data_IF_848162707717
#
_entry.id   IF_848162707717
#
_cell.length_a   1.000
_cell.length_b   1.000
_cell.length_c   1.000
_cell.angle_alpha   90.00
_cell.angle_beta   90.00
_cell.angle_gamma   90.00
#
_symmetry.space_group_name_H-M   'P 1'
#
loop_
_entity.id
_entity.type
_entity.pdbx_description
1 polymer ?
#
# COMPACT_ATOMS: atom_id res chain seq x y z
N UNK A 1 -46.32 9.75 8.78
CA UNK A 1 -47.40 8.83 8.05
C UNK A 1 -48.11 9.55 6.79
N UNK A 2 -48.27 10.74 7.00
CA UNK A 2 -49.45 11.41 5.89
C UNK A 2 -48.86 11.74 4.66
N UNK A 3 -47.27 12.34 4.43
CA UNK A 3 -46.41 12.65 3.81
C UNK A 3 -45.36 11.50 3.04
N UNK A 4 -45.62 10.39 3.16
CA UNK A 4 -45.12 9.29 3.13
C UNK A 4 -46.39 8.39 1.96
N UNK A 5 -47.46 8.47 2.17
CA UNK A 5 -48.34 8.22 1.03
C UNK A 5 -48.45 8.78 -0.09
N UNK A 6 -48.36 10.54 0.10
CA UNK A 6 -48.29 10.66 -1.31
C UNK A 6 -46.86 10.74 -1.79
N UNK A 7 -46.19 10.27 -1.68
CA UNK A 7 -44.93 10.13 -2.00
C UNK A 7 -45.10 8.98 -3.03
N UNK A 8 -45.30 8.10 -2.17
CA UNK A 8 -45.42 6.62 -3.34
C UNK A 8 -46.41 6.70 -4.52
N UNK A 9 -47.52 7.45 -4.07
CA UNK A 9 -48.36 8.03 -5.24
C UNK A 9 -47.50 8.87 -6.59
N UNK A 10 -47.34 9.57 -5.74
CA UNK A 10 -46.23 10.22 -7.15
C UNK A 10 -45.33 9.97 -7.88
N UNK A 11 -45.16 8.88 -7.06
CA UNK A 11 -43.21 8.23 -7.76
C UNK A 11 -44.29 7.31 -8.44
N UNK A 12 -45.59 6.81 -8.34
CA UNK A 12 -46.14 5.61 -8.77
C UNK A 12 -46.91 6.43 -10.73
N UNK A 13 -47.07 7.56 -10.45
CA UNK A 13 -47.32 8.55 -11.46
C UNK A 13 -46.31 8.73 -12.19
N UNK A 14 -44.89 9.20 -11.80
CA UNK A 14 -43.91 9.37 -12.50
C UNK A 14 -43.36 8.21 -13.28
N UNK A 15 -43.24 7.24 -12.59
CA UNK A 15 -43.25 5.85 -13.12
C UNK A 15 -43.96 5.47 -14.58
N UNK A 16 -45.30 5.60 -13.91
CA UNK A 16 -46.30 5.28 -15.45
C UNK A 16 -45.67 6.53 -16.52
N UNK A 17 -45.98 7.48 -16.19
CA UNK A 17 -45.15 8.25 -17.25
C UNK A 17 -43.60 7.80 -17.87
N UNK A 18 -42.72 7.44 -17.21
CA UNK A 18 -41.92 7.06 -17.53
C UNK A 18 -42.10 5.78 -18.64
N UNK A 19 -43.10 4.97 -18.84
CA UNK A 19 -43.61 3.34 -18.64
C UNK A 19 -44.53 4.22 -20.45
N UNK A 20 -45.41 5.14 -19.87
CA UNK A 20 -45.76 5.51 -21.00
C UNK A 20 -45.03 6.31 -22.61
N UNK A 21 -44.44 7.13 -21.76
CA UNK A 21 -43.06 7.96 -23.08
C UNK A 21 -41.97 8.11 -22.89
N UNK A 22 -41.63 6.92 -21.99
CA UNK A 22 -40.16 6.58 -22.42
C UNK A 22 -39.36 7.67 -22.40
N UNK A 23 -38.55 8.16 -23.41
CA UNK A 23 -37.76 9.38 -23.64
C UNK A 23 -37.91 10.71 -23.67
N UNK A 24 -39.88 10.27 -24.12
CA UNK A 24 -39.85 11.64 -24.31
C UNK A 24 -40.78 12.51 -22.80
N UNK A 25 -40.06 12.49 -21.84
CA UNK A 25 -40.66 12.92 -20.79
C UNK A 25 -39.38 12.71 -19.57
N UNK A 26 -38.56 13.46 -20.41
CA UNK A 26 -37.26 14.20 -19.26
C UNK A 26 -37.31 14.62 -17.84
N UNK A 27 -38.49 15.77 -17.63
CA UNK A 27 -39.01 16.04 -16.69
C UNK A 27 -39.23 14.94 -15.61
N UNK A 28 -40.23 13.52 -15.75
CA UNK A 28 -40.56 12.94 -14.96
C UNK A 28 -39.11 12.06 -14.44
N UNK A 29 -38.31 11.86 -15.58
CA UNK A 29 -37.12 11.16 -14.93
C UNK A 29 -36.05 12.18 -13.61
N UNK A 30 -36.03 13.40 -13.98
CA UNK A 30 -35.95 14.32 -13.69
C UNK A 30 -36.32 13.93 -11.95
N UNK A 31 -37.57 14.19 -12.06
CA UNK A 31 -38.47 14.06 -10.35
C UNK A 31 -38.62 12.62 -9.53
N UNK A 32 -38.06 11.78 -10.65
CA UNK A 32 -38.16 10.41 -10.10
C UNK A 32 -36.69 10.73 -9.23
N UNK A 33 -35.92 10.89 -10.15
CA UNK A 33 -34.71 10.84 -9.14
C UNK A 33 -34.56 11.69 -8.03
N UNK A 34 -35.11 12.75 -7.77
CA UNK A 34 -35.04 13.33 -6.87
C UNK A 34 -36.01 12.54 -5.33
N UNK A 35 -36.98 11.98 -6.27
CA UNK A 35 -38.08 10.93 -4.88
C UNK A 35 -36.83 9.99 -4.18
N UNK A 36 -36.58 8.97 -4.99
CA UNK A 36 -35.36 8.38 -5.13
C UNK A 36 -34.01 8.67 -4.01
N UNK A 37 -33.65 9.86 -4.33
CA UNK A 37 -32.49 10.62 -3.05
C UNK A 37 -33.03 10.96 -2.22
N UNK A 38 -34.24 11.44 -2.09
CA UNK A 38 -34.71 12.16 -0.68
C UNK A 38 -35.38 11.22 0.12
N UNK A 39 -36.56 10.57 -0.29
CA UNK A 39 -37.39 9.79 0.36
C UNK A 39 -36.40 8.38 0.91
N UNK A 40 -36.43 7.69 -0.65
CA UNK A 40 -35.84 5.97 -0.72
C UNK A 40 -34.29 6.29 0.32
N UNK A 41 -33.80 6.85 -0.17
CA UNK A 41 -32.40 7.44 0.14
C UNK A 41 -31.54 6.33 -0.41
N UNK A 42 -31.96 5.43 -1.90
CA UNK A 42 -31.46 4.83 -2.72
C UNK A 42 -30.84 5.97 -3.55
N UNK A 43 -29.19 5.56 -3.65
CA UNK A 43 -28.57 6.44 -4.70
C UNK A 43 -28.19 5.79 -5.77
N UNK A 44 -28.61 4.83 -6.41
CA UNK A 44 -28.04 3.77 -7.06
C UNK A 44 -29.28 4.36 -7.90
N UNK A 45 -31.00 3.72 -8.06
CA UNK A 45 -31.64 4.36 -8.26
C UNK A 45 -32.14 5.64 -8.95
N UNK A 46 -31.23 6.64 -7.90
CA UNK A 46 -31.44 7.95 -7.63
C UNK A 46 -30.41 8.42 -9.64
N UNK A 47 -29.33 7.61 -9.74
CA UNK A 47 -27.85 8.13 -10.54
C UNK A 47 -28.72 7.72 -11.73
N UNK A 48 -28.96 6.39 -11.53
CA UNK A 48 -29.83 5.86 -13.24
C UNK A 48 -30.91 7.02 -13.74
N UNK A 49 -31.63 7.23 -12.96
CA UNK A 49 -32.82 8.67 -13.37
C UNK A 49 -31.93 9.62 -13.45
N UNK A 50 -30.95 10.30 -12.83
CA UNK A 50 -30.43 11.52 -13.23
C UNK A 50 -29.62 11.38 -14.41
N UNK A 51 -28.64 10.46 -14.82
CA UNK A 51 -27.85 10.20 -16.03
C UNK A 51 -28.60 10.06 -17.18
N UNK A 52 -30.32 9.50 -16.91
CA UNK A 52 -31.19 9.33 -17.92
C UNK A 52 -31.60 10.58 -18.53
N UNK A 53 -31.98 11.59 -17.70
CA UNK A 53 -31.96 12.91 -17.86
C UNK A 53 -30.68 13.50 -18.70
N UNK A 54 -30.00 13.29 -18.10
CA UNK A 54 -28.86 14.15 -18.77
C UNK A 54 -28.60 13.53 -19.90
N UNK A 55 -29.21 12.70 -20.48
CA UNK A 55 -28.83 11.67 -21.79
C UNK A 55 -30.34 12.34 -23.29
N UNK A 56 -30.99 12.50 -22.49
CA UNK A 56 -32.20 13.35 -23.05
C UNK A 56 -32.04 14.77 -23.11
N UNK A 57 -30.96 15.35 -22.73
CA UNK A 57 -31.02 17.13 -21.99
C UNK A 57 -29.88 17.56 -21.58
N UNK A 58 -28.74 17.00 -22.52
CA UNK A 58 -27.37 18.08 -22.08
C UNK A 58 -27.16 18.97 -21.80
N UNK A 59 -27.77 20.17 -22.55
CA UNK A 59 -27.52 21.58 -22.49
C UNK A 59 -28.93 22.38 -21.34
N UNK A 60 -29.77 21.40 -20.67
CA UNK A 60 -30.51 22.10 -20.04
C UNK A 60 -30.64 23.38 -18.66
N UNK A 61 -30.77 24.12 -18.71
CA UNK A 61 -30.95 24.53 -17.28
C UNK A 61 -30.65 23.46 -16.13
N UNK A 62 -31.80 22.88 -15.83
CA UNK A 62 -31.60 22.11 -15.21
C UNK A 62 -30.25 20.93 -15.27
N UNK A 63 -29.62 20.24 -15.92
CA UNK A 63 -28.52 19.37 -16.33
C UNK A 63 -27.55 20.15 -15.31
N UNK A 64 -27.10 21.31 -14.99
CA UNK A 64 -26.11 21.87 -14.16
C UNK A 64 -26.41 21.29 -12.91
N UNK A 65 -27.94 21.25 -12.45
CA UNK A 65 -28.68 20.93 -10.90
C UNK A 65 -28.64 19.46 -10.77
N UNK A 66 -28.54 18.44 -12.01
CA UNK A 66 -28.65 17.17 -11.99
C UNK A 66 -26.93 16.38 -12.29
N UNK A 67 -26.09 17.43 -12.44
CA UNK A 67 -24.81 16.98 -12.63
C UNK A 67 -24.61 17.12 -11.01
N UNK A 68 -24.37 18.18 -10.47
CA UNK A 68 -24.53 18.25 -8.73
C UNK A 68 -25.15 17.02 -8.18
N UNK A 69 -26.54 16.77 -8.21
CA UNK A 69 -27.13 15.41 -7.81
C UNK A 69 -26.49 14.64 -7.85
N UNK A 70 -25.80 13.98 -8.98
CA UNK A 70 -25.29 13.00 -9.53
C UNK A 70 -23.95 12.98 -8.81
N UNK A 71 -23.42 14.09 -8.55
CA UNK A 71 -22.08 14.05 -7.73
C UNK A 71 -22.23 14.09 -5.99
N UNK A 72 -23.64 14.51 -5.55
CA UNK A 72 -24.40 14.07 -4.12
C UNK A 72 -24.42 12.67 -4.21
N UNK A 73 -25.52 11.82 -4.63
CA UNK A 73 -26.04 10.45 -4.98
C UNK A 73 -24.41 9.67 -4.91
N UNK A 74 -23.44 9.75 -5.90
CA UNK A 74 -22.15 9.21 -5.99
C UNK A 74 -21.12 8.96 -4.47
N UNK A 75 -21.22 9.86 -4.04
CA UNK A 75 -21.03 10.14 -2.83
C UNK A 75 -21.48 9.60 -1.49
N UNK A 76 -23.05 9.38 -1.28
CA UNK A 76 -23.65 9.10 -0.80
C UNK A 76 -23.35 6.99 -0.87
N UNK A 77 -23.57 7.11 -2.18
CA UNK A 77 -23.33 5.10 -2.41
C UNK A 77 -21.79 5.04 -2.27
N UNK A 78 -20.86 5.99 -2.21
CA UNK A 78 -19.15 5.19 -1.94
C UNK A 78 -19.65 5.33 -0.41
N UNK A 79 -20.50 5.87 -0.06
CA UNK A 79 -20.49 5.73 1.99
C UNK A 79 -20.77 4.38 2.28
N UNK A 80 -22.09 3.59 1.31
CA UNK A 80 -22.70 2.45 1.77
C UNK A 80 -21.28 1.58 1.28
N UNK A 81 -20.22 1.45 0.75
CA UNK A 81 -19.31 0.52 0.21
C UNK A 81 -18.09 0.37 1.54
N UNK A 82 -18.17 -1.11 1.72
CA UNK A 82 -17.17 -1.11 2.85
C UNK A 82 -15.39 -0.64 2.52
N UNK A 83 -15.22 -0.51 1.44
CA UNK A 83 -13.64 0.53 1.12
C UNK A 83 -14.01 1.63 1.64
N UNK A 84 -14.58 2.07 1.28
CA UNK A 84 -15.42 3.94 1.71
C UNK A 84 -14.20 4.50 0.96
N UNK A 85 -14.26 4.62 -0.33
CA UNK A 85 -13.29 5.34 -1.13
C UNK A 85 -12.78 6.63 -0.89
N UNK A 86 -13.87 6.92 -0.42
CA UNK A 86 -13.77 8.79 -0.28
C UNK A 86 -12.82 9.23 1.16
N UNK A 87 -13.20 8.10 1.94
CA UNK A 87 -12.85 8.38 3.73
C UNK A 87 -11.60 7.82 3.70
N UNK A 88 -11.10 6.44 2.87
CA UNK A 88 -9.65 6.39 2.73
C UNK A 88 -8.69 7.08 1.76
N UNK A 89 -9.34 8.16 1.18
CA UNK A 89 -8.26 9.12 0.33
C UNK A 89 -7.60 9.88 1.28
N UNK A 90 -7.77 10.21 2.20
CA UNK A 90 -7.54 10.93 3.58
C UNK A 90 -6.02 9.88 3.90
N UNK A 91 -6.97 8.91 4.72
CA UNK A 91 -5.54 8.25 5.31
C UNK A 91 -4.90 7.24 4.30
N UNK A 92 -5.29 7.08 3.06
CA UNK A 92 -4.18 6.44 2.08
C UNK A 92 -3.12 7.78 1.34
N UNK A 93 -3.49 9.08 1.32
CA UNK A 93 -2.85 10.09 1.02
C UNK A 93 -1.25 10.41 2.25
N UNK A 94 -2.17 9.97 3.86
CA UNK A 94 -1.29 9.91 4.96
C UNK A 94 -0.35 9.07 4.45
N UNK A 95 -0.66 7.30 4.56
CA UNK A 95 0.10 6.37 4.29
C UNK A 95 0.88 6.50 3.25
N UNK A 96 0.39 6.84 1.74
CA UNK A 96 1.55 7.42 1.20
C UNK A 96 2.94 8.20 1.16
N UNK A 97 2.99 9.69 2.03
CA UNK A 97 3.50 10.16 2.82
C UNK A 97 4.62 9.89 3.37
N UNK A 98 4.00 8.69 4.58
CA UNK A 98 4.70 7.78 5.14
C UNK A 98 5.81 6.84 5.09
N UNK A 99 5.25 6.33 3.49
CA UNK A 99 6.07 5.19 2.84
C UNK A 99 7.22 6.26 2.03
N UNK A 100 7.10 7.22 1.65
CA UNK A 100 7.86 7.87 1.35
C UNK A 100 8.85 8.65 2.02
N UNK A 101 8.41 8.96 2.73
CA UNK A 101 9.29 9.14 4.16
C UNK A 101 10.11 8.08 4.79
N UNK A 102 9.58 6.93 4.65
CA UNK A 102 9.80 5.79 5.35
C UNK A 102 11.27 4.91 4.61
N UNK A 103 11.34 5.37 2.58
CA UNK A 103 12.27 4.56 2.32
C UNK A 103 13.36 6.18 2.05
N UNK A 104 13.22 7.66 2.04
CA UNK A 104 14.00 8.38 2.65
C UNK A 104 15.08 7.70 3.70
N UNK A 105 14.20 7.59 4.68
CA UNK A 105 14.85 7.31 5.88
C UNK A 105 15.73 6.14 5.74
N UNK A 106 15.24 4.50 4.89
CA UNK A 106 15.85 3.76 4.65
C UNK A 106 17.22 3.57 3.97
N UNK A 107 16.89 4.95 3.21
CA UNK A 107 17.99 4.87 1.75
C UNK A 107 19.00 5.63 2.98
N UNK A 108 19.02 6.83 3.97
CA UNK A 108 19.51 7.24 4.22
C UNK A 108 20.23 6.45 5.53
N UNK A 109 19.91 5.66 6.04
CA UNK A 109 20.87 4.68 6.96
C UNK A 109 21.44 3.83 6.22
N UNK A 110 20.83 3.40 5.03
CA UNK A 110 21.64 2.68 4.47
C UNK A 110 23.38 2.78 3.75
N UNK A 111 23.52 4.01 3.57
CA UNK A 111 23.96 5.18 3.65
C UNK A 111 25.06 5.41 4.52
N UNK A 112 24.82 5.92 5.45
CA UNK A 112 25.33 5.89 6.71
C UNK A 112 26.19 4.52 6.93
N UNK A 113 25.41 3.28 7.22
CA UNK A 113 26.00 2.44 7.39
C UNK A 113 27.31 2.25 6.58
N UNK A 114 26.91 2.48 4.97
CA UNK A 114 27.79 1.93 3.97
C UNK A 114 28.89 3.08 4.30
N UNK A 115 29.08 4.12 4.59
CA UNK A 115 30.42 4.78 5.30
C UNK A 115 30.68 4.09 6.80
N UNK A 116 30.30 4.26 7.39
CA UNK A 116 30.91 3.15 8.85
C UNK A 116 31.45 1.92 8.20
N UNK A 117 30.58 1.45 7.28
CA UNK A 117 31.74 -0.24 7.18
C UNK A 117 33.03 0.13 5.83
N UNK A 118 33.25 1.40 4.90
CA UNK A 118 34.08 1.79 4.44
C UNK A 118 35.28 2.47 4.86
N UNK A 119 34.80 2.80 6.05
CA UNK A 119 36.04 3.15 7.41
C UNK A 119 36.70 4.88 7.17
N UNK A 120 35.54 5.47 6.52
CA UNK A 120 35.26 6.82 5.89
C UNK A 120 34.64 7.79 7.24
N UNK A 121 35.33 8.66 7.97
CA UNK A 121 34.80 9.30 9.16
C UNK A 121 33.88 9.84 8.60
N UNK A 122 32.53 9.44 9.42
CA UNK A 122 31.43 10.24 8.74
C UNK A 122 31.22 12.09 9.37
N UNK A 123 31.24 12.97 8.62
CA UNK A 123 31.00 14.48 9.31
C UNK A 123 30.26 14.48 10.33
N UNK A 124 30.91 14.50 11.54
CA UNK A 124 30.68 14.41 12.91
C UNK A 124 29.29 16.79 12.60
N UNK A 125 28.17 16.55 13.06
CA UNK A 125 27.90 17.69 13.07
C UNK A 125 28.70 18.81 13.66
N UNK A 126 29.52 19.55 13.22
CA UNK A 126 30.32 20.80 14.35
C UNK A 126 29.42 21.29 15.34
N UNK A 127 30.19 20.88 16.48
CA UNK A 127 29.74 21.35 17.56
C UNK A 127 30.25 20.44 19.04
N UNK A 128 31.93 19.34 18.71
CA UNK A 128 32.00 19.29 20.15
C UNK A 128 33.47 19.94 19.91
N UNK A 129 33.45 20.78 20.62
CA UNK A 129 34.36 21.60 21.55
C UNK A 129 35.34 20.85 22.05
N UNK A 130 36.92 20.91 21.42
CA UNK A 130 38.14 20.23 22.01
C UNK A 130 38.52 20.96 22.92
N UNK A 131 38.49 20.04 24.44
CA UNK A 131 39.24 20.51 25.50
C UNK A 131 40.79 19.35 25.40
N UNK A 132 41.97 20.48 25.64
CA UNK A 132 43.15 19.26 25.50
C UNK A 132 43.53 19.06 27.20
N UNK A 133 44.47 17.80 27.12
CA UNK A 133 45.75 17.91 28.34
C UNK A 133 45.45 17.57 29.69
N UNK A 134 45.63 16.35 29.64
CA UNK A 134 46.11 15.71 31.27
C UNK A 134 47.10 14.69 31.02
N UNK A 135 48.27 15.27 31.14
CA UNK A 135 49.76 14.42 31.54
C UNK A 135 50.05 13.75 32.29
N UNK A 136 50.05 12.28 32.56
CA UNK A 136 50.88 11.49 33.26
C UNK A 136 51.47 10.02 32.94
N UNK A 137 52.35 9.89 32.47
CA UNK A 137 52.84 8.85 32.62
C UNK A 137 54.19 8.73 33.53
N UNK A 138 54.78 7.63 34.12
CA UNK A 138 55.27 6.46 33.77
C UNK A 138 55.10 5.21 34.71
N UNK A 139 56.24 4.38 34.66
CA UNK A 139 56.98 3.59 33.26
C UNK A 139 56.63 1.56 34.46
N UNK A 140 57.15 1.01 33.17
CA UNK A 140 57.50 -0.58 33.50
C UNK A 140 56.02 -1.77 33.48
N UNK A 141 56.12 -2.65 32.35
CA UNK A 141 57.62 -3.32 31.61
C UNK A 141 56.73 -4.15 30.58
N UNK A 142 57.70 -4.68 29.88
CA UNK A 142 57.40 -5.68 28.75
C UNK A 142 58.20 -6.79 29.06
N UNK A 143 57.92 -7.81 28.18
CA UNK A 143 58.20 -8.72 26.95
C UNK A 143 57.42 -9.75 26.49
N UNK A 144 57.70 -9.75 24.98
CA UNK A 144 57.86 -11.04 24.23
C UNK A 144 56.68 -11.79 24.14
N UNK A 145 55.53 -12.42 23.11
CA UNK A 145 56.11 -12.91 22.33
C UNK A 145 55.02 -13.13 20.70
N UNK A 146 55.07 -12.48 19.53
CA UNK A 146 55.76 -12.62 18.27
C UNK A 146 54.67 -14.02 17.78
N UNK A 147 54.21 -13.63 16.67
CA UNK A 147 53.82 -14.48 15.29
C UNK A 147 53.18 -13.62 14.59
N UNK A 148 52.96 -13.28 13.58
CA UNK A 148 53.78 -13.41 12.18
C UNK A 148 52.54 -14.09 11.32
N UNK A 149 51.79 -13.77 10.34
CA UNK A 149 51.98 -12.83 9.20
C UNK A 149 51.37 -12.48 8.40
N UNK A 150 51.40 -10.73 7.87
CA UNK A 150 50.96 -10.56 6.45
C UNK A 150 51.31 -10.74 5.19
N UNK A 151 51.16 -10.70 3.94
CA UNK A 151 50.22 -9.77 3.49
C UNK A 151 49.45 -10.41 2.22
N UNK A 152 48.17 -9.90 1.71
CA UNK A 152 48.16 -9.97 0.57
C UNK A 152 46.98 -8.85 0.17
N UNK A 153 46.88 -8.38 -0.89
CA UNK A 153 46.81 -7.72 -1.96
C UNK A 153 45.40 -7.44 -2.27
N UNK A 154 45.14 -5.92 -2.52
CA UNK A 154 43.76 -5.42 -3.07
C UNK A 154 44.07 -6.53 -4.59
N UNK A 155 42.78 -6.27 -5.05
CA UNK A 155 41.59 -5.78 -6.43
C UNK A 155 40.64 -6.24 -6.75
N UNK A 156 40.39 -5.39 -7.58
CA UNK A 156 39.11 -5.08 -7.94
C UNK A 156 38.22 -6.64 -8.46
N UNK A 157 36.58 -6.59 -8.45
CA UNK A 157 35.54 -6.75 -9.39
C UNK A 157 36.39 -7.01 -11.07
N UNK A 158 36.15 -7.65 -12.03
CA UNK A 158 35.37 -7.51 -13.62
C UNK A 158 33.93 -8.38 -13.34
N UNK A 159 32.84 -7.11 -13.13
CA UNK A 159 31.36 -7.11 -13.75
C UNK A 159 31.48 -8.18 -14.96
N UNK A 160 31.18 -9.29 -14.87
CA UNK A 160 30.32 -10.48 -16.06
C UNK A 160 29.09 -10.99 -15.37
N UNK A 161 28.61 -11.01 -16.28
CA UNK A 161 26.76 -10.76 -15.89
C UNK A 161 26.75 -12.68 -15.41
N UNK A 162 25.82 -12.88 -14.54
CA UNK A 162 25.25 -14.08 -14.01
C UNK A 162 24.02 -14.82 -14.29
N UNK A 163 24.59 -15.45 -15.02
CA UNK A 163 23.79 -16.50 -15.29
C UNK A 163 22.74 -16.75 -14.00
N UNK A 164 21.15 -17.25 -14.14
CA UNK A 164 20.18 -17.58 -13.22
C UNK A 164 21.23 -18.73 -11.81
N UNK A 165 21.12 -17.69 -10.74
CA UNK A 165 21.41 -18.54 -9.43
C UNK A 165 21.08 -20.23 -9.31
N UNK A 166 22.62 -20.86 -9.13
CA UNK A 166 21.82 -22.45 -8.73
C UNK A 166 21.38 -22.50 -7.34
N UNK A 167 20.68 -23.52 -7.17
CA UNK A 167 19.50 -23.54 -5.65
C UNK A 167 20.54 -23.84 -3.97
N UNK A 168 20.89 -22.86 -4.01
CA UNK A 168 21.01 -22.91 -2.42
C UNK A 168 20.26 -23.70 -1.30
N UNK A 169 20.62 -24.75 -1.67
CA UNK A 169 20.01 -26.01 -0.67
C UNK A 169 20.62 -25.51 0.65
N UNK A 170 19.62 -25.78 1.70
CA UNK A 170 20.05 -25.69 3.73
C UNK A 170 20.08 -23.93 4.22
N UNK A 171 19.88 -22.41 3.33
CA UNK A 171 19.73 -21.49 3.59
C UNK A 171 18.67 -20.66 4.67
N UNK A 172 18.53 -19.93 5.95
CA UNK A 172 17.64 -19.95 6.64
C UNK A 172 16.88 -18.83 6.41
N UNK A 173 15.87 -18.47 6.38
CA UNK A 173 15.59 -17.22 5.65
C UNK A 173 14.27 -16.42 7.11
N UNK A 174 15.14 -15.13 8.20
CA UNK A 174 14.25 -14.78 8.84
C UNK A 174 13.10 -13.93 8.31
N UNK A 175 11.78 -14.22 7.92
CA UNK A 175 10.27 -13.33 7.89
C UNK A 175 10.50 -12.00 8.18
N UNK A 176 10.47 -11.71 7.28
CA UNK A 176 10.08 -10.13 7.79
C UNK A 176 8.62 -9.53 7.46
N UNK A 177 8.79 -7.92 7.98
CA UNK A 177 7.05 -8.18 8.22
C UNK A 177 6.74 -7.50 6.36
N UNK A 178 5.60 -8.52 6.10
CA UNK A 178 5.36 -8.27 4.95
C UNK A 178 5.66 -9.16 3.75
N UNK A 179 6.54 -10.58 4.48
CA UNK A 179 6.94 -11.20 3.23
C UNK A 179 5.97 -12.28 3.18
N UNK A 180 5.96 -12.83 2.29
CA UNK A 180 4.63 -13.88 1.70
C UNK A 180 5.50 -15.36 1.17
N UNK A 181 5.59 -16.15 1.35
CA UNK A 181 5.98 -17.53 1.13
C UNK A 181 6.29 -17.70 -0.55
N UNK A 182 5.79 -17.32 -1.34
CA UNK A 182 5.66 -17.21 -2.62
C UNK A 182 6.48 -15.91 -2.85
N UNK A 183 6.76 -14.87 -2.54
CA UNK A 183 7.54 -13.43 -2.34
C UNK A 183 9.30 -14.17 -1.77
N UNK A 184 9.34 -14.92 -0.78
CA UNK A 184 10.58 -15.65 -0.71
C UNK A 184 11.10 -16.50 -1.16
N UNK A 185 9.78 -17.86 -2.30
CA UNK A 185 10.71 -18.57 -2.98
C UNK A 185 10.63 -17.88 -4.89
N UNK A 186 10.18 -16.57 -5.13
CA UNK A 186 10.84 -15.52 -6.22
C UNK A 186 12.05 -15.14 -5.78
N UNK A 187 12.28 -14.95 -4.11
CA UNK A 187 13.78 -14.02 -4.18
C UNK A 187 14.42 -15.06 -4.26
N UNK A 188 14.52 -16.52 -4.06
CA UNK A 188 15.45 -17.00 -3.22
C UNK A 188 15.54 -18.48 -5.09
N UNK A 189 14.54 -18.96 -5.36
CA UNK A 189 14.68 -19.64 -6.38
C UNK A 189 13.96 -19.38 -7.78
N UNK A 190 13.45 -17.94 -7.67
CA UNK A 190 13.24 -16.97 -8.95
C UNK A 190 12.09 -17.72 -9.34
N UNK A 191 11.13 -18.66 -9.16
CA UNK A 191 9.66 -18.95 -9.02
C UNK A 191 8.76 -18.95 -7.49
N UNK A 192 8.19 -18.14 -7.86
CA UNK A 192 7.16 -18.29 -6.84
C UNK A 192 6.54 -19.83 -6.64
N UNK A 193 6.60 -20.66 -7.89
CA UNK A 193 5.78 -22.33 -7.46
C UNK A 193 6.60 -22.86 -6.16
N UNK A 194 8.41 -22.45 -6.30
CA UNK A 194 9.18 -22.77 -5.05
C UNK A 194 8.30 -22.62 -3.78
N UNK A 195 7.16 -22.24 -3.05
CA UNK A 195 7.18 -22.05 -2.22
C UNK A 195 6.21 -23.18 -1.12
N UNK A 196 5.96 -24.56 -2.07
CA UNK A 196 5.61 -25.45 -2.02
C UNK A 196 6.84 -26.25 -1.35
N UNK A 197 7.95 -26.50 -1.63
CA UNK A 197 8.90 -26.74 -0.91
C UNK A 197 9.43 -25.90 0.17
N UNK A 198 9.16 -24.70 0.14
CA UNK A 198 9.32 -24.15 1.74
C UNK A 198 8.65 -24.49 2.60
N UNK A 199 7.37 -24.83 2.18
CA UNK A 199 6.38 -25.28 3.37
C UNK A 199 6.43 -26.62 3.74
N UNK A 200 6.81 -27.37 2.74
CA UNK A 200 7.17 -28.75 3.21
C UNK A 200 8.67 -28.50 3.93
N UNK A 201 9.18 -28.21 3.72
CA UNK A 201 10.66 -28.15 4.87
C UNK A 201 10.28 -27.17 6.16
N UNK A 202 9.05 -26.74 6.29
CA UNK A 202 8.63 -26.28 7.12
C UNK A 202 7.17 -26.30 7.94
N UNK A 203 6.93 -27.51 7.68
CA UNK A 203 5.66 -28.56 8.13
C UNK A 203 5.06 -27.86 9.40
N UNK A 204 6.32 -28.80 10.56
CA UNK A 204 6.49 -27.87 12.31
C UNK A 204 5.76 -26.39 12.05
N UNK A 205 6.56 -25.41 11.34
CA UNK A 205 5.98 -23.85 11.86
C UNK A 205 4.69 -23.59 10.62
N UNK A 206 4.95 -24.46 9.80
CA UNK A 206 3.69 -24.13 8.62
C UNK A 206 3.25 -25.09 8.58
N UNK A 207 1.66 -25.49 8.97
CA UNK A 207 0.66 -26.41 8.76
C UNK A 207 0.11 -26.48 7.38
N UNK A 208 -0.33 -25.20 7.16
CA UNK A 208 -0.99 -25.40 5.89
C UNK A 208 -0.42 -23.88 5.26
N UNK A 209 -0.36 -24.09 3.83
CA UNK A 209 -0.64 -23.37 3.10
C UNK A 209 -0.97 -21.28 3.38
N UNK A 210 -2.31 -21.55 4.56
CA UNK A 210 -2.36 -20.14 4.40
C UNK A 210 -2.21 -19.90 6.03
N UNK A 211 -1.23 -20.24 6.67
CA UNK A 211 -0.39 -20.39 7.77
C UNK A 211 -0.23 -18.74 7.91
N UNK A 212 -0.10 -18.15 9.16
CA UNK A 212 0.33 -16.80 8.89
C UNK A 212 1.71 -16.53 9.43
N UNK A 213 2.39 -16.23 8.16
CA UNK A 213 3.93 -15.91 8.07
C UNK A 213 4.26 -14.49 9.53
N UNK A 214 4.73 -15.17 10.70
CA UNK A 214 5.02 -14.02 11.75
C UNK A 214 6.60 -13.61 11.61
N UNK A 215 6.63 -12.18 11.59
CA UNK A 215 8.15 -11.38 11.24
C UNK A 215 8.90 -12.20 12.71
N UNK A 216 10.33 -12.34 12.49
CA UNK A 216 11.06 -13.56 13.13
C UNK A 216 11.60 -14.59 12.81
N UNK A 217 10.41 -15.37 12.30
CA UNK A 217 10.18 -16.42 11.83
C UNK A 217 11.22 -17.08 11.17
N UNK A 218 11.75 -17.91 11.72
CA UNK A 218 13.16 -18.85 10.53
C UNK A 218 12.59 -19.49 9.88
N UNK A 219 12.47 -19.68 8.81
CA UNK A 219 12.65 -20.88 7.20
C UNK A 219 13.50 -21.23 7.01
N UNK A 220 13.63 -22.75 6.69
CA UNK A 220 14.41 -23.45 6.23
C UNK A 220 14.03 -23.53 4.78
N UNK A 221 15.10 -23.36 3.80
CA UNK A 221 15.02 -22.98 2.02
C UNK A 221 15.75 -24.35 1.47
N UNK A 222 14.83 -25.08 1.35
CA UNK A 222 14.87 -26.43 0.63
C UNK A 222 16.66 -26.24 -0.29
#
# INVERSE_FOLDING_TARGET
>A
LKKQGHFQEALGAYLKVIDKYGDNAPEAHLEAGLLYQQQLKDPLEALHYFRRYLELRPNSQQAELVRQQITAATREFARTLPAQPFENQTARFDLLNRIDQLQKENLQLKEEIAAWRTGRPVPAPAGAVSTPANLAAPPYAVPVVSAGGRPGVRSRVPETAPSPPAPVTGRRHVVVPGDTLMGIAQRYYGSRSKYRDILAANRDLLPNENSPLKPGMELKLP
#
